data_IF_387671919023
#
_entry.id   IF_387671919023
#
_cell.length_a   1.000
_cell.length_b   1.000
_cell.length_c   1.000
_cell.angle_alpha   90.00
_cell.angle_beta   90.00
_cell.angle_gamma   90.00
#
_symmetry.space_group_name_H-M   'P 1'
#
loop_
_entity.id
_entity.type
_entity.pdbx_description
1 polymer ?
#
# COMPACT_ATOMS: atom_id res chain seq x y z
N UNK A 1 27.87 -5.18 -54.85
CA UNK A 1 27.11 -6.04 -56.04
C UNK A 1 26.13 -6.53 -56.00
N UNK A 2 25.04 -6.25 -56.46
CA UNK A 2 24.26 -6.20 -57.86
C UNK A 2 23.31 -7.04 -57.22
N UNK A 3 22.05 -7.51 -57.06
CA UNK A 3 20.67 -6.86 -58.31
C UNK A 3 19.54 -7.58 -57.64
N UNK A 4 18.90 -6.79 -57.98
CA UNK A 4 17.45 -6.28 -58.44
C UNK A 4 16.92 -6.69 -59.41
N UNK A 5 15.12 -6.98 -59.52
CA UNK A 5 14.54 -7.08 -60.46
C UNK A 5 13.83 -9.14 -60.58
N UNK A 6 12.07 -8.44 -60.27
CA UNK A 6 11.53 -7.56 -61.20
C UNK A 6 10.06 -8.13 -61.00
N UNK A 7 8.84 -7.46 -61.06
CA UNK A 7 8.18 -7.32 -61.56
C UNK A 7 7.04 -8.23 -62.40
N UNK A 8 5.96 -7.69 -62.05
CA UNK A 8 4.87 -7.72 -63.18
C UNK A 8 4.07 -9.09 -63.98
N UNK A 9 2.77 -9.76 -63.90
CA UNK A 9 1.64 -9.03 -64.75
C UNK A 9 0.35 -9.20 -64.37
N UNK A 10 -0.43 -8.30 -64.80
CA UNK A 10 -1.75 -8.16 -64.98
C UNK A 10 -2.26 -9.35 -65.87
N UNK A 11 -3.30 -9.22 -65.63
CA UNK A 11 -4.56 -9.88 -66.72
C UNK A 11 -5.98 -10.26 -66.36
N UNK A 12 -6.82 -9.11 -66.67
CA UNK A 12 -8.14 -9.13 -66.45
C UNK A 12 -8.74 -10.21 -67.69
N UNK A 13 -10.04 -10.77 -66.69
CA UNK A 13 -10.94 -11.48 -67.91
C UNK A 13 -12.58 -11.26 -67.49
N UNK A 14 -12.94 -10.93 -67.97
CA UNK A 14 -14.34 -10.64 -67.49
C UNK A 14 -15.49 -11.68 -67.70
N UNK A 15 -16.47 -11.43 -67.47
CA UNK A 15 -17.79 -11.45 -67.72
C UNK A 15 -18.61 -13.05 -67.34
N UNK A 16 -19.68 -12.62 -66.84
CA UNK A 16 -21.06 -13.47 -67.39
C UNK A 16 -21.67 -14.32 -66.23
N UNK A 17 -23.07 -13.64 -65.59
CA UNK A 17 -23.86 -13.76 -64.69
C UNK A 17 -24.54 -15.37 -64.15
N UNK A 18 -24.75 -15.85 -63.15
CA UNK A 18 -26.36 -16.24 -62.52
C UNK A 18 -26.54 -15.65 -61.35
N UNK A 19 -27.79 -14.80 -61.53
CA UNK A 19 -29.07 -14.69 -60.45
C UNK A 19 -29.01 -16.21 -59.63
N UNK A 20 -28.58 -16.36 -58.18
CA UNK A 20 -29.30 -17.27 -57.44
C UNK A 20 -29.70 -16.12 -55.79
N UNK A 21 -30.76 -16.81 -55.95
CA UNK A 21 -31.51 -16.29 -54.76
C UNK A 21 -30.70 -16.77 -53.55
N UNK A 22 -30.45 -15.50 -53.13
CA UNK A 22 -29.85 -15.67 -51.82
C UNK A 22 -31.12 -15.60 -50.65
N UNK A 23 -31.69 -16.95 -50.08
CA UNK A 23 -32.52 -17.20 -48.68
C UNK A 23 -31.30 -16.63 -47.32
N UNK A 24 -32.03 -15.85 -47.34
CA UNK A 24 -31.51 -14.94 -46.10
C UNK A 24 -31.52 -15.53 -44.69
N UNK A 25 -30.71 -16.63 -44.53
CA UNK A 25 -30.64 -17.21 -43.19
C UNK A 25 -30.13 -16.18 -42.02
N UNK A 26 -30.51 -15.67 -41.29
CA UNK A 26 -30.79 -14.80 -39.87
C UNK A 26 -30.07 -16.20 -39.09
N UNK A 27 -28.89 -16.43 -39.17
CA UNK A 27 -27.87 -16.59 -38.08
C UNK A 27 -27.97 -16.04 -37.14
N UNK A 28 -28.84 -16.12 -36.10
CA UNK A 28 -28.74 -15.19 -34.78
C UNK A 28 -27.44 -15.70 -34.04
N UNK A 29 -26.32 -14.88 -34.55
CA UNK A 29 -24.77 -14.89 -33.54
C UNK A 29 -25.31 -14.27 -31.72
N UNK A 30 -24.97 -15.89 -31.51
CA UNK A 30 -24.81 -15.63 -29.75
C UNK A 30 -24.24 -14.22 -29.30
N UNK A 31 -25.41 -13.26 -28.99
CA UNK A 31 -24.75 -12.27 -28.19
C UNK A 31 -24.07 -12.99 -26.60
N UNK A 32 -22.61 -12.95 -27.18
CA UNK A 32 -21.74 -12.57 -25.65
C UNK A 32 -22.33 -11.56 -25.24
N UNK A 33 -23.13 -11.82 -23.95
CA UNK A 33 -23.26 -10.83 -22.91
C UNK A 33 -21.91 -11.05 -22.76
N UNK A 34 -21.27 -9.77 -22.51
CA UNK A 34 -19.97 -9.39 -21.64
C UNK A 34 -20.64 -9.39 -20.25
N UNK A 35 -20.68 -10.33 -19.65
CA UNK A 35 -21.21 -9.87 -18.39
C UNK A 35 -20.55 -9.08 -17.14
N UNK A 36 -20.87 -7.66 -17.50
CA UNK A 36 -20.13 -6.27 -16.89
C UNK A 36 -19.60 -6.87 -15.15
N UNK A 37 -18.71 -6.75 -15.46
CA UNK A 37 -18.07 -7.54 -13.83
C UNK A 37 -18.36 -6.21 -13.19
N UNK A 38 -19.58 -6.80 -11.84
CA UNK A 38 -19.80 -5.87 -10.77
C UNK A 38 -18.66 -5.27 -10.49
N UNK A 39 -18.44 -3.80 -10.94
CA UNK A 39 -17.56 -2.96 -9.89
C UNK A 39 -17.71 -2.98 -8.36
N UNK A 40 -16.88 -3.56 -7.92
CA UNK A 40 -17.40 -3.63 -6.29
C UNK A 40 -16.97 -2.41 -5.74
N UNK A 41 -18.08 -2.26 -5.12
CA UNK A 41 -18.29 -0.54 -4.31
C UNK A 41 -17.09 -0.48 -3.34
N UNK A 42 -16.57 0.54 -3.18
CA UNK A 42 -15.63 0.91 -2.11
C UNK A 42 -16.33 0.95 -0.66
N UNK A 43 -16.00 0.49 0.60
CA UNK A 43 -16.18 0.72 1.83
C UNK A 43 -16.07 2.06 2.39
N UNK A 44 -17.24 2.87 2.78
CA UNK A 44 -17.04 4.33 3.15
C UNK A 44 -15.26 4.50 3.98
N UNK A 45 -14.60 3.56 4.63
CA UNK A 45 -13.19 4.08 5.30
C UNK A 45 -12.67 4.32 4.05
N UNK A 46 -12.53 3.40 3.11
CA UNK A 46 -11.79 3.78 1.51
C UNK A 46 -11.84 4.32 0.99
N UNK A 47 -13.25 4.51 1.02
CA UNK A 47 -13.11 6.43 0.46
C UNK A 47 -13.28 7.42 1.25
N UNK A 48 -13.09 7.61 2.29
CA UNK A 48 -12.66 8.34 3.17
C UNK A 48 -11.05 8.91 3.10
N UNK A 49 -10.58 7.68 3.96
CA UNK A 49 -9.18 7.92 3.45
C UNK A 49 -8.57 8.56 1.89
N UNK A 50 -9.36 7.70 1.11
CA UNK A 50 -8.70 7.30 -0.48
C UNK A 50 -8.99 9.29 -1.51
N UNK A 51 -10.25 9.80 -0.61
CA UNK A 51 -10.94 10.28 -1.25
C UNK A 51 -11.64 11.40 -0.67
N UNK A 52 -11.95 11.39 0.66
CA UNK A 52 -12.30 12.69 1.41
C UNK A 52 -11.02 14.03 1.37
N UNK A 53 -11.49 14.79 1.76
CA UNK A 53 -11.01 16.69 2.31
C UNK A 53 -10.64 16.65 3.61
N UNK A 54 -11.78 16.24 4.07
CA UNK A 54 -11.19 15.93 5.56
C UNK A 54 -10.47 15.31 6.26
N UNK A 55 -9.95 13.89 5.64
CA UNK A 55 -9.20 13.42 6.39
C UNK A 55 -7.54 13.71 6.16
N UNK A 56 -6.89 14.57 5.32
CA UNK A 56 -5.97 15.06 5.83
C UNK A 56 -5.60 16.18 6.46
N UNK A 57 -7.11 16.75 6.68
CA UNK A 57 -7.32 18.11 7.14
C UNK A 57 -6.67 17.53 8.78
N UNK A 58 -7.87 16.42 9.01
CA UNK A 58 -8.16 15.91 10.58
C UNK A 58 -6.72 15.05 10.89
N UNK A 59 -5.89 14.56 9.98
CA UNK A 59 -4.65 13.86 10.26
C UNK A 59 -3.76 14.65 10.68
N UNK A 60 -3.47 16.32 10.17
CA UNK A 60 -2.87 16.90 10.15
C UNK A 60 -2.64 18.15 11.33
N UNK A 61 -4.30 18.55 11.52
CA UNK A 61 -4.56 18.96 13.14
C UNK A 61 -4.39 17.62 14.20
N UNK A 62 -4.53 16.59 13.91
CA UNK A 62 -4.03 15.47 15.18
C UNK A 62 -2.65 15.54 15.66
N UNK A 63 -1.53 15.32 14.25
CA UNK A 63 -0.49 15.90 14.23
C UNK A 63 0.35 16.99 14.74
N UNK A 64 -0.28 18.34 14.37
CA UNK A 64 -0.16 19.48 14.73
C UNK A 64 -0.26 19.68 16.74
N UNK A 65 -1.38 18.72 16.97
CA UNK A 65 -1.57 18.97 18.33
C UNK A 65 -0.56 17.85 19.12
N UNK A 66 0.20 17.58 18.72
CA UNK A 66 0.64 16.16 19.01
C UNK A 66 2.33 17.05 19.42
N UNK A 67 2.52 17.48 17.96
CA UNK A 67 3.92 18.60 17.85
C UNK A 67 3.88 19.45 19.16
N UNK A 68 2.21 20.44 19.30
CA UNK A 68 2.47 21.16 20.42
C UNK A 68 2.71 20.96 22.17
N UNK A 69 2.41 19.34 21.91
CA UNK A 69 2.55 18.86 23.26
C UNK A 69 4.11 18.13 23.43
N UNK A 70 4.93 18.13 22.19
CA UNK A 70 6.45 17.23 22.22
C UNK A 70 7.18 18.64 23.46
N UNK A 71 8.12 17.84 24.34
CA UNK A 71 9.29 19.17 25.00
C UNK A 71 9.96 19.89 23.82
N UNK A 72 10.37 20.65 24.75
CA UNK A 72 11.66 22.15 23.94
C UNK A 72 12.36 21.45 23.40
N UNK A 73 13.23 20.28 24.33
CA UNK A 73 14.27 19.50 23.59
C UNK A 73 13.98 17.93 24.41
N UNK A 74 14.07 17.14 24.27
CA UNK A 74 13.72 15.39 24.33
C UNK A 74 15.30 15.41 25.73
N UNK A 75 14.78 14.69 26.66
CA UNK A 75 16.63 14.30 27.41
C UNK A 75 17.00 13.38 26.68
N UNK A 76 18.25 12.94 27.15
CA UNK A 76 18.74 11.72 26.74
C UNK A 76 18.38 10.63 27.15
N UNK A 77 17.94 9.62 26.00
CA UNK A 77 17.42 8.33 26.01
C UNK A 77 15.67 8.38 25.91
N UNK A 78 15.70 10.13 25.66
CA UNK A 78 13.92 9.89 25.36
C UNK A 78 13.44 9.32 24.31
N UNK A 79 12.63 8.60 23.86
CA UNK A 79 11.85 8.00 22.87
C UNK A 79 10.26 8.50 22.61
N UNK A 80 9.94 8.70 21.45
CA UNK A 80 8.86 8.88 21.00
C UNK A 80 8.50 7.13 20.66
N UNK A 81 7.27 6.31 20.82
CA UNK A 81 6.91 5.23 20.13
C UNK A 81 5.63 5.47 19.21
N UNK A 82 5.66 4.72 18.58
CA UNK A 82 4.79 5.09 17.27
C UNK A 82 4.38 3.59 16.44
N UNK A 83 3.48 3.50 16.15
CA UNK A 83 2.54 2.23 15.12
C UNK A 83 3.25 2.68 13.90
N UNK A 84 3.39 2.13 12.83
CA UNK A 84 3.79 1.96 11.86
C UNK A 84 2.07 2.43 10.54
N UNK A 85 1.43 1.29 10.87
CA UNK A 85 0.14 1.46 9.93
C UNK A 85 -0.79 2.17 10.27
N UNK A 86 -1.08 3.31 8.97
CA UNK A 86 -2.48 4.06 9.80
C UNK A 86 -2.31 5.36 10.75
N UNK A 87 -0.22 5.12 11.19
CA UNK A 87 -0.19 5.90 12.10
C UNK A 87 0.97 6.88 11.05
N UNK A 88 2.06 6.03 10.76
CA UNK A 88 3.11 6.95 10.04
C UNK A 88 2.57 6.07 8.63
N UNK A 89 2.72 5.35 8.44
CA UNK A 89 2.65 4.66 6.95
C UNK A 89 0.82 4.73 6.59
N UNK A 90 0.51 5.29 5.43
CA UNK A 90 -0.97 4.93 4.73
C UNK A 90 -1.40 3.75 3.95
N UNK A 91 -1.62 2.57 4.48
CA UNK A 91 -2.33 1.61 3.49
C UNK A 91 -3.49 1.70 2.47
N UNK A 92 -4.29 2.97 2.66
CA UNK A 92 -4.97 2.93 2.15
C UNK A 92 -5.46 2.44 0.49
N UNK A 93 -3.84 2.44 -0.21
CA UNK A 93 -4.11 2.49 -1.98
C UNK A 93 -4.10 0.59 -1.83
N UNK A 94 -3.25 0.11 -0.74
CA UNK A 94 -3.61 -1.60 -0.42
C UNK A 94 -4.94 -2.19 -0.63
N UNK A 95 -5.79 -0.75 0.65
CA UNK A 95 -7.66 -1.22 0.89
C UNK A 95 -8.09 -1.22 -0.09
N UNK A 96 -8.33 -0.20 -1.28
CA UNK A 96 -8.42 0.58 -2.17
C UNK A 96 -8.39 -0.21 -3.64
N UNK A 97 -7.20 -1.34 -3.73
CA UNK A 97 -6.96 -2.12 -4.81
C UNK A 97 -7.55 -4.00 -4.20
N UNK A 98 -7.73 -4.03 -2.67
CA UNK A 98 -8.13 -5.29 -2.76
C UNK A 98 -9.92 -5.37 -2.76
N UNK A 99 -10.89 -4.23 -2.52
CA UNK A 99 -12.02 -3.99 -2.20
C UNK A 99 -12.45 -3.48 -3.95
N UNK A 100 -11.61 -3.09 -4.78
CA UNK A 100 -12.12 -2.80 -6.26
C UNK A 100 -12.16 -4.37 -6.80
N UNK A 101 -10.78 -5.51 -6.27
CA UNK A 101 -10.90 -6.83 -6.73
C UNK A 101 -12.10 -7.70 -6.04
N UNK A 102 -12.44 -7.29 -5.43
CA UNK A 102 -13.65 -7.97 -4.41
C UNK A 102 -12.91 -8.44 -3.20
N UNK A 103 -11.86 -8.43 -3.12
CA UNK A 103 -11.09 -9.37 -2.52
C UNK A 103 -11.12 -8.54 -0.82
N UNK A 104 -10.79 -9.02 0.05
CA UNK A 104 -10.65 -8.77 1.62
C UNK A 104 -9.10 -8.93 1.99
N UNK A 105 -8.81 -8.67 2.99
CA UNK A 105 -7.19 -8.87 3.58
C UNK A 105 -6.39 -10.36 3.53
N UNK A 106 -5.71 -10.88 3.21
CA UNK A 106 -5.01 -11.99 3.58
C UNK A 106 -3.38 -11.76 3.78
N UNK A 107 -2.81 -12.58 4.84
CA UNK A 107 -1.46 -12.24 4.93
C UNK A 107 -0.50 -12.06 4.19
N UNK A 108 -0.86 -12.88 3.23
CA UNK A 108 0.10 -13.47 1.64
C UNK A 108 -0.55 -11.88 1.34
N UNK A 109 -1.25 -11.57 0.86
CA UNK A 109 -1.51 -10.15 -0.19
C UNK A 109 -0.84 -9.22 0.68
N UNK A 110 -0.69 -8.78 1.94
CA UNK A 110 -0.46 -7.98 3.08
C UNK A 110 1.00 -8.09 2.77
N UNK A 111 1.93 -8.97 3.00
CA UNK A 111 3.21 -9.22 2.84
C UNK A 111 3.58 -8.57 1.09
N UNK A 112 3.26 -9.13 0.57
CA UNK A 112 3.08 -8.73 -0.86
C UNK A 112 3.35 -6.94 -0.98
N UNK A 113 2.25 -6.62 -0.45
CA UNK A 113 1.97 -4.60 -0.26
C UNK A 113 3.43 -4.22 1.00
N UNK A 114 3.65 -4.64 1.37
CA UNK A 114 4.90 -4.03 2.31
C UNK A 114 5.87 -4.08 1.56
N UNK A 115 5.85 -5.69 0.75
CA UNK A 115 7.06 -5.64 -0.07
C UNK A 115 7.14 -4.27 -1.22
N UNK A 116 6.07 -3.92 -1.76
CA UNK A 116 6.41 -2.96 -2.43
C UNK A 116 6.65 -1.99 -2.48
N UNK A 117 6.51 -1.24 -0.85
CA UNK A 117 7.13 -0.20 -0.60
C UNK A 117 6.66 1.51 -1.11
N UNK A 118 5.66 1.46 -1.09
CA UNK A 118 4.56 2.18 -1.73
C UNK A 118 3.55 2.73 -1.20
N UNK A 119 3.16 2.05 0.37
CA UNK A 119 3.07 3.35 1.14
C UNK A 119 3.38 4.46 1.35
N UNK A 120 2.36 5.46 1.43
CA UNK A 120 2.04 6.71 1.45
C UNK A 120 2.17 7.37 2.79
N UNK A 121 2.89 8.50 3.23
CA UNK A 121 2.73 8.97 4.47
C UNK A 121 0.80 9.50 5.09
N UNK A 122 0.79 9.19 6.27
CA UNK A 122 -0.37 9.64 6.85
C UNK A 122 -0.05 11.18 6.93
N UNK A 123 -1.33 12.05 6.33
CA UNK A 123 -0.60 13.64 6.41
C UNK A 123 -0.61 14.35 8.03
N UNK A 124 0.37 15.19 7.68
CA UNK A 124 1.28 15.24 9.11
C UNK A 124 2.38 15.16 9.72
N UNK A 125 2.55 13.58 9.46
CA UNK A 125 3.21 12.80 10.55
C UNK A 125 4.59 13.20 10.25
N UNK A 126 5.05 13.73 8.49
CA UNK A 126 6.27 14.12 8.40
C UNK A 126 6.62 14.99 9.03
N UNK A 127 5.79 16.39 9.62
CA UNK A 127 6.44 17.71 10.44
C UNK A 127 6.18 17.30 11.75
N UNK A 128 5.88 15.75 12.45
CA UNK A 128 5.78 15.78 13.69
C UNK A 128 7.13 14.97 13.92
N UNK A 129 7.81 13.90 13.13
CA UNK A 129 8.90 13.14 13.34
C UNK A 129 10.20 13.90 12.83
N UNK A 130 9.68 14.99 12.30
CA UNK A 130 11.31 15.80 11.70
C UNK A 130 11.29 16.77 13.28
N UNK A 131 10.23 17.51 13.92
CA UNK A 131 10.04 18.17 15.33
C UNK A 131 10.16 17.17 16.40
N UNK A 132 10.25 15.53 15.76
CA UNK A 132 10.75 14.79 17.07
C UNK A 132 12.37 14.86 17.66
N UNK A 133 13.23 14.39 16.17
CA UNK A 133 13.82 14.55 15.72
C UNK A 133 15.05 16.26 15.83
N UNK A 134 14.19 16.80 15.46
CA UNK A 134 14.76 18.44 15.77
C UNK A 134 15.28 18.85 16.92
N UNK A 135 14.09 18.59 18.18
CA UNK A 135 14.46 18.70 19.73
C UNK A 135 14.96 17.67 19.97
N UNK A 136 16.06 16.55 19.29
CA UNK A 136 16.91 15.39 19.98
C UNK A 136 16.33 14.33 20.20
N UNK A 137 14.87 14.44 20.32
CA UNK A 137 14.00 12.64 20.33
C UNK A 137 14.29 11.46 19.82
N UNK A 138 14.40 10.64 20.05
CA UNK A 138 14.55 9.54 19.06
C UNK A 138 13.12 8.75 18.70
N UNK A 139 13.30 8.11 17.70
CA UNK A 139 11.93 7.47 17.20
C UNK A 139 11.74 5.64 17.24
N UNK A 140 10.87 4.94 17.97
CA UNK A 140 10.92 3.68 17.85
C UNK A 140 9.15 3.12 17.30
N UNK A 141 9.70 2.74 16.65
CA UNK A 141 8.43 2.41 15.53
C UNK A 141 7.87 0.52 15.92
N UNK A 142 7.06 0.66 16.78
CA UNK A 142 6.46 -0.66 17.24
C UNK A 142 4.76 -1.15 16.42
N UNK A 143 5.57 -2.27 15.57
CA UNK A 143 4.36 -2.65 14.93
C UNK A 143 4.10 -4.10 14.46
N UNK A 144 2.96 -4.44 14.26
CA UNK A 144 2.28 -5.60 13.78
C UNK A 144 2.88 -6.23 12.45
N UNK A 145 3.61 -5.70 11.56
CA UNK A 145 4.14 -6.20 10.45
C UNK A 145 4.93 -7.22 11.11
N UNK A 146 5.12 -8.17 9.76
CA UNK A 146 5.66 -9.59 10.45
C UNK A 146 7.56 -8.87 10.42
N UNK A 147 8.59 -9.15 10.93
CA UNK A 147 9.72 -8.72 11.64
C UNK A 147 10.29 -8.70 10.28
N UNK A 148 10.51 -10.10 9.95
CA UNK A 148 10.76 -10.94 8.41
C UNK A 148 10.92 -9.76 7.24
N UNK A 149 10.31 -8.53 7.27
CA UNK A 149 9.53 -7.27 6.10
C UNK A 149 10.41 -5.95 7.13
N UNK A 150 10.71 -5.77 8.23
CA UNK A 150 11.21 -4.92 8.85
C UNK A 150 11.92 -4.09 7.87
N UNK A 151 12.79 -4.35 6.94
CA UNK A 151 13.95 -3.71 5.50
C UNK A 151 13.00 -3.28 4.87
N UNK A 152 11.85 -3.84 4.41
CA UNK A 152 11.34 -3.33 3.51
C UNK A 152 10.55 -1.79 4.26
N UNK A 153 9.39 -2.30 5.05
CA UNK A 153 9.32 -1.13 6.18
C UNK A 153 10.43 0.08 6.30
N UNK A 154 11.32 -0.26 6.35
CA UNK A 154 12.78 0.74 6.45
C UNK A 154 12.91 1.38 5.07
N UNK A 155 12.97 0.48 4.24
CA UNK A 155 13.14 1.35 2.30
C UNK A 155 11.87 2.25 1.98
N UNK A 156 10.53 1.80 2.35
CA UNK A 156 9.42 2.64 2.26
C UNK A 156 9.63 4.19 3.47
N UNK A 157 9.77 3.88 4.28
CA UNK A 157 9.83 5.21 5.30
C UNK A 157 11.05 6.23 4.66
N UNK A 158 12.33 5.18 4.61
CA UNK A 158 13.17 6.40 3.91
C UNK A 158 12.89 6.88 2.10
N UNK A 159 12.04 6.29 1.47
CA UNK A 159 11.51 6.89 0.06
C UNK A 159 10.91 8.20 0.06
N UNK A 160 9.54 7.89 1.28
CA UNK A 160 8.46 9.11 1.82
C UNK A 160 10.26 10.12 2.38
N UNK A 161 11.35 10.62 2.78
CA UNK A 161 11.62 11.76 2.87
C UNK A 161 12.39 11.91 4.50
N UNK A 162 11.77 10.65 4.65
CA UNK A 162 11.67 11.17 6.60
C UNK A 162 13.26 11.44 6.83
N UNK A 163 13.70 11.62 8.01
CA UNK A 163 14.71 11.79 8.48
C UNK A 163 15.20 11.30 9.84
N UNK A 164 15.10 9.65 8.86
CA UNK A 164 15.58 8.77 10.12
C UNK A 164 16.64 8.13 9.80
N UNK A 165 17.53 7.78 11.17
CA UNK A 165 18.53 6.94 10.62
C UNK A 165 18.50 5.64 11.85
N UNK A 166 19.54 5.01 11.65
CA UNK A 166 19.75 3.89 12.90
C UNK A 166 19.74 4.12 13.79
N UNK A 167 20.56 5.87 14.15
CA UNK A 167 20.99 6.18 15.23
C UNK A 167 20.11 6.86 16.16
N UNK A 168 18.60 6.93 15.76
CA UNK A 168 17.44 7.87 16.15
C UNK A 168 16.40 6.98 15.81
N UNK A 169 16.36 5.68 14.95
CA UNK A 169 15.30 5.23 14.64
C UNK A 169 15.43 3.86 15.11
N UNK A 170 14.75 2.83 15.59
CA UNK A 170 14.51 1.68 15.44
C UNK A 170 13.06 1.09 15.07
N UNK A 171 12.92 0.11 14.12
CA UNK A 171 11.64 -1.09 14.02
C UNK A 171 12.06 -1.75 14.86
N UNK A 172 10.38 -2.30 15.34
CA UNK A 172 10.63 -3.38 16.04
C UNK A 172 9.13 -4.12 15.58
N UNK A 173 9.01 -5.01 14.14
CA UNK A 173 8.03 -5.63 13.86
C UNK A 173 7.67 -7.09 14.54
N UNK A 174 6.45 -7.59 14.27
CA UNK A 174 6.06 -8.78 15.22
C UNK A 174 7.28 -10.16 14.68
N UNK A 175 7.98 -11.07 15.52
CA UNK A 175 8.43 -12.48 15.43
C UNK A 175 7.75 -13.36 14.86
N UNK A 176 7.95 -14.22 14.49
CA UNK A 176 7.02 -15.65 13.85
C UNK A 176 6.53 -15.89 15.28
N UNK A 177 7.19 -16.47 16.39
CA UNK A 177 6.65 -17.02 17.69
C UNK A 177 5.71 -16.01 17.94
N UNK A 178 5.98 -14.23 18.14
CA UNK A 178 4.90 -13.89 18.73
C UNK A 178 3.29 -14.06 17.23
N UNK A 179 3.32 -14.46 16.38
CA UNK A 179 2.73 -14.56 15.47
C UNK A 179 2.06 -15.84 15.48
N UNK A 180 2.36 -16.78 15.74
CA UNK A 180 2.33 -17.93 16.14
C UNK A 180 1.18 -18.11 17.52
N UNK A 181 1.61 -17.45 18.49
CA UNK A 181 0.79 -17.32 19.56
C UNK A 181 -0.03 -16.95 20.01
N UNK A 182 -0.40 -15.85 19.06
CA UNK A 182 -1.99 -15.24 18.47
C UNK A 182 -3.04 -16.05 18.75
N UNK A 183 -3.60 -16.10 19.62
CA UNK A 183 -5.19 -16.59 19.43
C UNK A 183 -5.25 -17.94 20.51
N UNK A 184 -4.29 -18.16 21.32
CA UNK A 184 -3.47 -19.13 22.19
C UNK A 184 -4.41 -18.47 23.73
N UNK A 185 -4.80 -18.92 24.23
CA UNK A 185 -5.45 -18.31 25.69
C UNK A 185 -4.65 -17.68 26.69
N UNK A 186 -4.94 -16.14 26.77
CA UNK A 186 -3.54 -15.17 27.25
C UNK A 186 -3.05 -14.40 26.36
N UNK A 187 -3.11 -14.68 25.09
CA UNK A 187 -2.12 -14.21 24.19
C UNK A 187 -3.16 -12.94 22.98
N UNK A 188 -2.77 -11.93 22.82
CA UNK A 188 -3.30 -10.76 22.83
C UNK A 188 -2.48 -10.07 21.57
N UNK A 189 -2.87 -10.09 20.27
CA UNK A 189 -2.49 -8.97 19.29
C UNK A 189 -2.00 -7.46 19.95
N UNK A 190 -1.12 -7.38 21.13
CA UNK A 190 -1.14 -5.94 21.64
C UNK A 190 1.00 -5.78 21.48
N UNK A 191 1.08 -4.71 21.58
CA UNK A 191 2.40 -4.80 21.28
C UNK A 191 3.35 -4.63 22.70
N UNK A 192 2.86 -4.26 23.85
CA UNK A 192 3.18 -4.46 25.02
C UNK A 192 4.64 -4.82 25.64
N UNK A 193 4.85 -5.86 25.30
CA UNK A 193 6.32 -7.12 25.18
C UNK A 193 7.18 -6.09 25.04
N UNK A 194 6.64 -5.92 23.27
CA UNK A 194 8.13 -5.02 22.45
C UNK A 194 8.14 -3.75 23.45
N UNK A 195 7.13 -3.22 23.54
CA UNK A 195 6.85 -1.83 24.30
C UNK A 195 7.90 -1.87 26.03
N UNK A 196 8.07 -3.05 26.18
CA UNK A 196 8.80 -3.11 27.81
C UNK A 196 10.10 -3.75 27.53
N UNK A 197 10.15 -4.25 26.52
CA UNK A 197 12.02 -4.47 26.31
C UNK A 197 12.51 -3.52 25.40
N UNK A 198 11.88 -2.72 24.53
CA UNK A 198 12.35 -1.07 24.47
C UNK A 198 12.91 -0.61 25.55
N UNK A 199 12.11 -0.18 26.73
CA UNK A 199 12.11 0.35 27.75
C UNK A 199 13.47 -0.49 28.45
N UNK A 200 13.71 -1.85 28.79
CA UNK A 200 14.46 -2.05 29.14
C UNK A 200 16.20 -2.34 28.47
N UNK A 201 15.84 -1.68 27.61
CA UNK A 201 16.88 -1.24 26.64
C UNK A 201 17.89 -2.95 25.95
N UNK A 202 16.99 -3.87 25.84
CA UNK A 202 16.63 -5.32 24.85
C UNK A 202 16.37 -4.73 23.31
N UNK A 203 16.26 -3.73 22.75
CA UNK A 203 16.07 -3.90 21.56
C UNK A 203 16.44 -2.26 20.74
#
# INVERSE_FOLDING_TARGET
MLSLNKLSYISKAACIGAAVSAIAACSSAPSTSLAGEKAHTLSNVVIYQTSSKEYPVLSSFVYNQAIAALPVRFANGDVVVMDVDETVLDNSTYQKERESAGLGYSSKSWADWVKREEATLVPGVANFIDEVVKRNGKVALITNRNKALDSHTWNNLLAQGLPLTTSNTCIVGRTAEEREAVGQEGMINNKDLRRMQLTQGKI
#
